data_IF_210617949588
#
_entry.id   IF_210617949588
#
_cell.length_a   1.000
_cell.length_b   1.000
_cell.length_c   1.000
_cell.angle_alpha   90.00
_cell.angle_beta   90.00
_cell.angle_gamma   90.00
#
_symmetry.space_group_name_H-M   'P 1'
#
loop_
_entity.id
_entity.type
_entity.pdbx_description
1 polymer ?
#
# COMPACT_ATOMS: atom_id res chain seq x y z
N UNK A 1 -29.72 -22.96 -0.26
CA UNK A 1 -29.22 -22.34 1.60
C UNK A 1 -28.53 -23.93 1.99
N UNK A 2 -29.29 -25.40 1.61
CA UNK A 2 -29.09 -25.99 1.81
C UNK A 2 -27.88 -27.07 1.94
N UNK A 3 -27.30 -26.26 0.87
CA UNK A 3 -26.02 -26.69 0.09
C UNK A 3 -24.80 -25.93 1.16
N UNK A 4 -24.93 -24.79 2.11
CA UNK A 4 -24.14 -24.52 2.43
C UNK A 4 -23.55 -25.60 3.68
N UNK A 5 -25.03 -26.43 4.55
CA UNK A 5 -24.30 -27.27 5.22
C UNK A 5 -23.39 -28.48 5.13
N UNK A 6 -23.36 -28.48 3.78
CA UNK A 6 -22.55 -29.39 3.04
C UNK A 6 -20.64 -28.78 3.67
N UNK A 7 -20.73 -27.59 3.29
CA UNK A 7 -19.56 -27.03 3.56
C UNK A 7 -19.01 -26.74 4.96
N UNK A 8 -19.83 -27.01 5.76
CA UNK A 8 -20.09 -26.63 6.93
C UNK A 8 -19.41 -27.84 8.36
N UNK A 9 -18.65 -27.90 8.93
CA UNK A 9 -18.60 -28.80 10.05
C UNK A 9 -18.06 -28.07 11.49
N UNK A 10 -18.39 -29.20 12.41
CA UNK A 10 -18.41 -29.06 13.89
C UNK A 10 -19.20 -28.30 14.30
N UNK A 11 -18.79 -27.25 14.89
CA UNK A 11 -19.84 -25.74 15.50
C UNK A 11 -20.42 -25.44 14.77
N UNK A 12 -20.05 -25.36 13.91
CA UNK A 12 -20.30 -24.12 12.68
C UNK A 12 -21.45 -24.91 11.73
N UNK A 13 -21.57 -25.84 11.63
CA UNK A 13 -22.69 -26.78 11.33
C UNK A 13 -23.82 -27.37 12.06
N UNK A 14 -23.35 -26.97 13.32
CA UNK A 14 -24.57 -27.70 13.89
C UNK A 14 -25.32 -25.69 14.20
N UNK A 15 -24.44 -24.90 14.43
CA UNK A 15 -25.40 -23.51 14.61
C UNK A 15 -25.88 -23.18 12.90
N UNK A 16 -25.30 -23.38 12.04
CA UNK A 16 -26.39 -23.29 11.29
C UNK A 16 -27.89 -23.86 10.77
N UNK A 17 -27.56 -25.58 11.21
CA UNK A 17 -28.86 -26.06 11.41
C UNK A 17 -29.94 -25.94 12.86
N UNK A 18 -29.19 -25.54 13.64
CA UNK A 18 -30.06 -24.65 14.56
C UNK A 18 -30.77 -23.48 13.88
N UNK A 19 -30.10 -22.91 13.27
CA UNK A 19 -30.78 -21.58 12.47
C UNK A 19 -31.10 -21.31 11.26
N UNK A 20 -31.42 -22.76 10.78
CA UNK A 20 -31.64 -22.32 9.24
C UNK A 20 -33.04 -21.76 9.06
N UNK A 21 -34.32 -21.92 9.96
CA UNK A 21 -34.98 -21.27 9.31
C UNK A 21 -35.28 -19.52 9.67
N UNK A 22 -34.35 -19.34 10.43
CA UNK A 22 -33.86 -17.87 10.38
C UNK A 22 -33.25 -17.39 8.86
N UNK A 23 -32.41 -18.10 8.00
CA UNK A 23 -32.11 -17.78 7.21
C UNK A 23 -32.98 -17.40 5.93
N UNK A 24 -33.51 -16.46 5.32
CA UNK A 24 -34.09 -15.91 4.18
C UNK A 24 -33.75 -16.16 3.03
N UNK A 25 -32.49 -15.75 3.07
CA UNK A 25 -31.61 -15.64 1.92
C UNK A 25 -29.69 -15.62 2.59
N UNK A 26 -29.28 -15.82 1.28
CA UNK A 26 -27.94 -15.62 1.17
C UNK A 26 -27.59 -14.31 2.16
N UNK A 27 -27.48 -13.16 1.86
CA UNK A 27 -27.00 -11.60 2.61
C UNK A 27 -27.64 -12.19 4.34
N UNK A 28 -28.56 -12.52 4.65
CA UNK A 28 -29.50 -13.00 6.10
C UNK A 28 -27.93 -13.46 6.77
N UNK A 29 -27.69 -14.97 5.95
CA UNK A 29 -27.38 -16.06 6.58
C UNK A 29 -25.87 -15.52 6.95
N UNK A 30 -25.10 -14.75 5.55
CA UNK A 30 -23.56 -14.62 5.72
C UNK A 30 -23.60 -13.08 6.96
N UNK A 31 -24.00 -12.63 7.03
CA UNK A 31 -24.63 -11.17 8.18
C UNK A 31 -23.89 -12.02 9.09
N UNK A 32 -25.43 -13.24 10.02
CA UNK A 32 -25.44 -13.81 10.93
C UNK A 32 -23.98 -14.90 11.46
N UNK A 33 -23.50 -15.09 10.19
CA UNK A 33 -21.92 -16.03 10.16
C UNK A 33 -20.98 -15.22 10.48
N UNK A 34 -20.75 -13.87 9.73
CA UNK A 34 -20.35 -12.83 10.12
C UNK A 34 -19.91 -12.34 11.61
N UNK A 35 -21.52 -12.16 12.06
CA UNK A 35 -21.34 -11.81 13.64
C UNK A 35 -21.64 -12.90 14.68
N UNK A 36 -21.53 -13.85 13.97
CA UNK A 36 -21.45 -15.50 15.16
C UNK A 36 -19.98 -15.82 15.32
N UNK A 37 -19.11 -15.43 14.05
CA UNK A 37 -17.78 -16.15 13.54
C UNK A 37 -16.74 -15.10 13.66
N UNK A 38 -17.33 -13.86 13.35
CA UNK A 38 -16.24 -12.86 13.42
C UNK A 38 -15.60 -12.36 14.70
N UNK A 39 -14.51 -12.33 14.92
CA UNK A 39 -13.52 -12.22 16.48
C UNK A 39 -13.60 -10.55 16.16
N UNK A 40 -14.48 -10.04 17.79
CA UNK A 40 -14.31 -8.37 17.87
C UNK A 40 -12.75 -8.04 18.24
N UNK A 41 -12.32 -9.06 18.53
CA UNK A 41 -10.54 -8.89 19.09
C UNK A 41 -9.92 -8.95 17.74
N UNK A 42 -10.20 -9.68 16.35
CA UNK A 42 -9.63 -9.14 15.18
C UNK A 42 -9.82 -8.18 14.71
N UNK A 43 -11.03 -7.81 14.55
CA UNK A 43 -11.50 -6.39 14.22
C UNK A 43 -10.93 -5.10 15.02
N UNK A 44 -10.93 -5.47 16.21
CA UNK A 44 -10.04 -4.37 16.78
C UNK A 44 -8.12 -4.46 16.53
N UNK A 45 -7.47 -5.60 16.14
CA UNK A 45 -6.18 -5.75 15.79
C UNK A 45 -6.32 -5.30 14.50
N UNK A 46 -7.35 -5.27 13.54
CA UNK A 46 -7.32 -4.87 12.15
C UNK A 46 -7.29 -3.17 12.31
N UNK A 47 -8.30 -2.94 13.02
CA UNK A 47 -8.21 -1.27 13.63
C UNK A 47 -7.03 -0.62 14.04
N UNK A 48 -6.37 -1.06 14.88
CA UNK A 48 -5.01 -0.89 15.05
C UNK A 48 -3.89 -0.95 14.23
N UNK A 49 -3.85 -2.00 13.87
CA UNK A 49 -2.99 -2.06 12.07
C UNK A 49 -2.95 -0.88 11.08
N UNK A 50 -4.71 -0.32 10.88
CA UNK A 50 -4.87 0.50 9.86
C UNK A 50 -4.33 1.60 10.62
N UNK A 51 -4.77 2.35 12.30
CA UNK A 51 -4.37 2.89 12.24
C UNK A 51 -2.58 3.74 12.49
N UNK A 52 -1.62 2.88 12.82
CA UNK A 52 -0.69 2.86 12.35
C UNK A 52 0.33 2.55 11.22
N UNK A 53 -0.30 2.28 10.17
CA UNK A 53 -0.25 1.53 9.00
C UNK A 53 0.79 2.83 8.09
N UNK A 54 2.11 2.74 8.05
CA UNK A 54 3.26 3.21 7.57
C UNK A 54 4.04 2.76 6.33
N UNK A 55 4.11 3.09 4.89
CA UNK A 55 4.58 3.02 4.14
C UNK A 55 6.03 2.82 4.47
N UNK A 56 6.22 1.43 4.23
CA UNK A 56 7.92 1.06 4.38
C UNK A 56 8.70 1.87 3.10
N UNK A 57 10.17 2.20 4.05
CA UNK A 57 10.94 2.75 3.34
C UNK A 57 11.18 1.84 1.56
N UNK A 58 11.12 0.48 1.35
CA UNK A 58 11.34 -0.95 1.21
C UNK A 58 10.27 -1.13 0.00
N UNK A 59 9.03 -0.17 0.96
CA UNK A 59 7.85 -1.06 0.59
C UNK A 59 7.57 -0.44 -0.73
N UNK A 60 6.88 -1.22 -1.73
CA UNK A 60 6.13 -0.47 -3.23
C UNK A 60 4.52 -0.12 -2.96
N UNK A 61 4.66 1.19 -3.56
CA UNK A 61 3.26 1.91 -3.28
C UNK A 61 1.98 0.64 -3.38
N UNK A 62 1.85 -0.21 -4.61
CA UNK A 62 0.72 -1.02 -4.48
C UNK A 62 0.81 -2.14 -3.42
N UNK A 63 2.12 -2.49 -2.89
CA UNK A 63 1.70 -3.31 -1.40
C UNK A 63 0.99 -2.51 -0.49
N UNK A 64 1.68 -1.34 0.18
CA UNK A 64 0.77 -0.56 1.02
C UNK A 64 -0.51 -0.26 0.33
N UNK A 65 -0.80 0.08 -0.36
CA UNK A 65 -2.51 0.66 -1.16
C UNK A 65 -3.53 -0.76 -0.62
N UNK A 66 -2.75 -1.42 -1.44
CA UNK A 66 -3.60 -2.88 -1.07
C UNK A 66 -3.83 -3.32 -0.01
N UNK A 67 -2.72 -3.15 0.93
CA UNK A 67 -2.83 -3.57 2.86
C UNK A 67 -3.75 -2.49 3.32
N UNK A 68 -4.04 -1.48 2.82
CA UNK A 68 -4.67 -0.75 3.62
C UNK A 68 -6.08 -0.71 3.50
N UNK A 69 -6.30 -0.99 2.24
CA UNK A 69 -7.84 -1.28 1.19
C UNK A 69 -8.32 -2.10 2.03
N UNK A 70 -7.24 -3.67 2.26
CA UNK A 70 -7.73 -4.90 3.05
C UNK A 70 -7.83 -4.52 4.29
N UNK A 71 -7.62 -3.19 4.90
CA UNK A 71 -7.40 -3.27 6.38
C UNK A 71 -8.77 -2.30 6.50
N UNK A 72 -9.59 -1.48 5.80
CA UNK A 72 -10.17 -0.80 5.58
C UNK A 72 -11.21 -1.61 5.90
N UNK A 73 -11.10 -2.54 4.80
CA UNK A 73 -12.79 -3.69 4.67
C UNK A 73 -13.12 -4.55 5.54
N UNK A 74 -11.85 -4.63 6.25
CA UNK A 74 -11.84 -5.83 7.71
C UNK A 74 -12.36 -5.02 9.01
N UNK A 75 -11.86 -3.61 8.83
CA UNK A 75 -12.43 -2.89 10.42
C UNK A 75 -13.87 -2.06 9.61
N UNK A 76 -14.16 -1.65 8.38
CA UNK A 76 -15.56 -1.67 8.01
C UNK A 76 -15.62 -1.68 6.36
N UNK A 77 -16.68 -2.40 6.41
CA UNK A 77 -17.08 -2.86 4.29
C UNK A 77 -17.33 -1.47 3.92
N UNK A 78 -18.03 -0.82 5.03
CA UNK A 78 -18.93 0.39 4.16
C UNK A 78 -17.93 1.37 4.40
N UNK A 79 -16.63 1.57 4.82
CA UNK A 79 -15.76 2.82 5.23
C UNK A 79 -16.10 3.73 3.90
N UNK A 80 -16.53 5.41 4.05
CA UNK A 80 -16.09 6.26 3.13
C UNK A 80 -14.67 6.23 2.45
N UNK A 81 -15.06 6.89 1.52
CA UNK A 81 -13.57 7.43 0.51
C UNK A 81 -12.44 8.49 1.04
N UNK A 82 -13.39 9.25 1.72
CA UNK A 82 -12.96 9.93 2.95
C UNK A 82 -12.25 9.42 4.29
N UNK A 83 -12.75 8.28 4.58
CA UNK A 83 -11.94 7.94 5.68
C UNK A 83 -10.65 6.83 4.51
N UNK A 84 -10.86 6.12 3.62
CA UNK A 84 -9.68 5.43 3.22
C UNK A 84 -8.15 6.12 2.92
N UNK A 85 -8.90 8.04 2.69
CA UNK A 85 -8.01 8.83 2.02
C UNK A 85 -7.10 8.99 3.19
N UNK A 86 -7.56 9.57 4.76
CA UNK A 86 -7.01 10.10 5.92
C UNK A 86 -6.23 8.71 5.89
N UNK A 87 -6.62 7.43 5.62
CA UNK A 87 -5.43 6.49 6.25
C UNK A 87 -4.40 6.36 4.93
N UNK A 88 -4.64 6.79 3.88
CA UNK A 88 -3.56 6.77 2.71
C UNK A 88 -2.93 7.76 2.96
N UNK A 89 -3.11 8.92 3.02
CA UNK A 89 -2.42 9.74 3.27
C UNK A 89 -1.72 9.89 4.18
N UNK A 90 -1.75 9.56 5.48
CA UNK A 90 -1.03 9.55 7.31
C UNK A 90 -0.11 8.27 7.00
N UNK A 91 -0.33 6.84 5.91
CA UNK A 91 0.88 6.46 6.30
C UNK A 91 2.08 6.39 4.81
N UNK A 92 1.43 7.57 3.61
CA UNK A 92 2.27 7.47 2.05
C UNK A 92 4.01 8.31 2.87
N UNK A 93 4.69 7.36 2.07
CA UNK A 93 6.28 8.00 2.22
C UNK A 93 6.07 9.60 1.71
N UNK A 94 7.23 10.68 2.94
CA UNK A 94 6.95 11.32 2.54
C UNK A 94 7.80 11.96 1.35
N UNK A 95 8.48 10.90 0.63
CA UNK A 95 8.96 11.51 -0.75
C UNK A 95 8.41 11.72 -1.86
N UNK A 96 6.84 10.70 -1.98
CA UNK A 96 5.73 10.90 -2.71
C UNK A 96 4.72 11.90 -2.01
N UNK A 97 4.25 12.07 -1.10
CA UNK A 97 3.61 12.72 -0.42
C UNK A 97 3.60 14.04 -1.27
N UNK A 98 4.35 15.08 -1.44
CA UNK A 98 4.39 16.04 -1.61
C UNK A 98 3.69 16.29 -3.41
N UNK A 99 3.61 15.58 -4.20
CA UNK A 99 3.21 15.41 -5.55
C UNK A 99 1.94 14.86 -5.77
N UNK A 100 1.67 13.76 -4.89
CA UNK A 100 0.41 13.28 -4.61
C UNK A 100 -0.90 14.64 -4.08
N UNK A 101 -0.18 15.15 -3.34
CA UNK A 101 -0.63 16.29 -2.69
C UNK A 101 -1.03 17.24 -3.67
N UNK A 102 -0.05 17.26 -4.85
CA UNK A 102 -0.18 18.55 -5.78
C UNK A 102 -0.99 17.86 -6.77
N UNK A 103 -1.12 16.97 -7.02
CA UNK A 103 -2.03 16.42 -7.95
C UNK A 103 -3.32 16.39 -7.65
N UNK A 104 -3.79 16.27 -6.49
CA UNK A 104 -5.22 16.60 -5.42
C UNK A 104 -6.30 15.46 -6.42
N UNK A 105 -5.89 13.75 -5.82
CA UNK A 105 -6.60 12.86 -6.37
C UNK A 105 -8.12 12.96 -5.40
N UNK A 106 -9.20 12.91 -6.25
CA UNK A 106 -10.79 12.45 -5.73
C UNK A 106 -10.48 11.10 -5.25
N UNK A 107 -10.33 10.34 -5.54
CA UNK A 107 -10.83 8.72 -5.22
C UNK A 107 -9.53 7.58 -4.83
N UNK A 108 -9.82 6.76 -4.26
CA UNK A 108 -8.70 5.94 -3.68
C UNK A 108 -7.78 5.42 -5.02
N UNK A 109 -8.61 5.29 -5.74
CA UNK A 109 -7.91 4.72 -7.10
C UNK A 109 -6.98 5.68 -7.51
N UNK A 110 -7.54 6.85 -7.97
CA UNK A 110 -6.71 8.20 -8.51
C UNK A 110 -5.31 8.21 -7.61
N UNK A 111 -5.85 8.60 -6.37
CA UNK A 111 -4.41 8.26 -5.45
C UNK A 111 -3.51 7.25 -5.53
N UNK A 112 -3.48 6.13 -5.67
CA UNK A 112 -2.92 5.14 -6.13
C UNK A 112 -2.41 5.33 -7.19
N UNK A 113 -2.78 5.57 -8.50
CA UNK A 113 -1.78 5.87 -9.82
C UNK A 113 -1.71 6.82 -9.62
N UNK A 114 -1.59 7.99 -8.44
CA UNK A 114 -0.54 8.90 -8.47
C UNK A 114 0.89 8.85 -8.02
N UNK A 115 0.48 8.17 -7.07
CA UNK A 115 1.56 7.57 -5.83
C UNK A 115 2.34 6.65 -6.78
N UNK A 116 1.90 5.82 -7.41
CA UNK A 116 2.66 4.84 -8.01
C UNK A 116 3.29 5.84 -9.33
N UNK A 117 2.96 6.29 -10.18
CA UNK A 117 3.45 7.25 -11.42
C UNK A 117 5.04 7.81 -10.75
N UNK A 118 4.73 8.98 -9.25
CA UNK A 118 5.63 9.32 -8.81
C UNK A 118 6.93 8.21 -8.12
N UNK A 119 6.59 7.29 -7.71
CA UNK A 119 7.48 6.15 -7.48
C UNK A 119 8.31 5.69 -8.77
N UNK A 120 7.45 5.41 -9.82
CA UNK A 120 8.46 5.36 -10.86
C UNK A 120 9.23 6.17 -11.71
N UNK A 121 8.95 7.72 -11.27
CA UNK A 121 9.29 8.74 -11.74
C UNK A 121 11.14 8.65 -10.94
N UNK A 122 10.62 8.62 -9.25
CA UNK A 122 11.87 8.91 -8.09
C UNK A 122 12.73 7.18 -8.44
N UNK A 123 12.57 6.29 -9.41
CA UNK A 123 12.90 5.01 -9.46
C UNK A 123 13.66 5.34 -10.89
N UNK A 124 13.29 5.91 -11.92
CA UNK A 124 14.23 6.24 -13.39
C UNK A 124 14.74 7.52 -12.85
N UNK A 125 15.20 8.22 -12.16
CA UNK A 125 15.74 9.57 -11.72
C UNK A 125 16.93 9.04 -10.95
N UNK A 126 17.11 7.89 -9.68
CA UNK A 126 17.45 7.38 -9.45
C UNK A 126 18.46 6.20 -10.00
N UNK A 127 18.20 5.67 -11.42
CA UNK A 127 18.81 4.93 -12.54
C UNK A 127 19.75 6.06 -13.24
N UNK A 128 18.91 6.84 -13.50
CA UNK A 128 20.13 7.74 -14.49
C UNK A 128 20.85 8.56 -13.66
N UNK A 129 20.79 8.80 -12.72
CA UNK A 129 22.01 9.46 -11.43
C UNK A 129 23.01 8.53 -11.72
N UNK A 130 23.02 7.21 -11.26
CA UNK A 130 24.40 6.11 -11.42
C UNK A 130 24.79 5.97 -12.71
N UNK A 131 24.37 5.92 -13.83
CA UNK A 131 24.81 5.93 -15.43
C UNK A 131 25.50 7.24 -15.70
N UNK A 132 25.69 8.22 -14.92
CA UNK A 132 26.09 9.72 -14.91
C UNK A 132 27.45 9.75 -14.43
N UNK A 133 27.61 9.08 -13.09
CA UNK A 133 28.81 9.42 -11.90
C UNK A 133 29.61 7.88 -12.33
N UNK A 134 29.27 7.08 -13.31
CA UNK A 134 30.04 6.02 -13.69
C UNK A 134 30.97 6.77 -15.20
N UNK A 135 30.51 7.84 -15.67
CA UNK A 135 31.58 8.62 -16.90
C UNK A 135 32.15 9.19 -16.55
N UNK A 136 31.46 10.53 -15.48
CA UNK A 136 32.63 11.46 -15.24
C UNK A 136 34.02 11.24 -14.18
N UNK A 137 34.28 9.75 -14.28
CA UNK A 137 35.51 9.39 -13.38
C UNK A 137 36.88 8.98 -14.47
N UNK A 138 36.44 9.04 -15.86
CA UNK A 138 37.77 8.88 -16.78
C UNK A 138 37.69 10.04 -17.82
N UNK A 139 37.62 11.58 -17.59
CA UNK A 139 38.25 12.45 -17.92
C UNK A 139 39.15 13.09 -17.30
N UNK A 140 39.75 13.33 -16.66
CA UNK A 140 40.88 14.30 -16.96
C UNK A 140 42.28 13.36 -16.51
N UNK A 141 43.18 13.22 -17.60
CA UNK A 141 44.70 12.81 -17.61
C UNK A 141 44.95 13.98 -18.52
N UNK A 142 45.17 15.38 -17.52
CA UNK A 142 46.42 16.22 -18.68
C UNK A 142 47.88 15.92 -18.92
N UNK A 143 48.45 15.98 -19.77
CA UNK A 143 49.87 15.34 -20.36
C UNK A 143 50.50 16.42 -19.47
N UNK A 144 51.47 15.76 -18.92
CA UNK A 144 52.32 16.72 -17.90
C UNK A 144 53.65 16.90 -18.95
N UNK A 145 53.20 18.11 -19.96
CA UNK A 145 54.41 18.43 -20.55
C UNK A 145 55.50 19.83 -19.64
N UNK A 146 56.35 19.39 -18.75
CA UNK A 146 57.02 20.23 -18.48
C UNK A 146 58.28 20.96 -18.99
N UNK A 147 58.19 21.39 -20.17
CA UNK A 147 58.93 22.36 -21.02
C UNK A 147 59.90 22.85 -20.22
N UNK A 148 61.58 22.33 -19.59
CA UNK A 148 62.46 23.28 -18.88
C UNK A 148 62.41 24.73 -19.47
N UNK A 149 61.93 26.38 -19.09
CA UNK A 149 62.29 27.43 -19.57
C UNK A 149 63.42 27.91 -18.61
N UNK A 150 64.40 27.83 -19.19
CA UNK A 150 65.65 28.44 -18.77
C UNK A 150 65.81 30.01 -19.02
N UNK A 151 65.99 30.71 -17.81
CA UNK A 151 66.41 32.09 -17.38
C UNK A 151 67.77 32.45 -17.55
N UNK A 152 67.84 33.37 -18.48
CA UNK A 152 69.45 33.94 -17.94
C UNK A 152 69.04 35.25 -18.08
N UNK A 153 69.77 35.68 -16.70
CA UNK A 153 71.26 36.71 -16.82
C UNK A 153 71.59 36.81 -15.15
#
# INVERSE_FOLDING_TARGET
LKIISTFLEGHAKQWFNENITIFESWSVFKAEFIHTYSSPAAKQLASNRLRTRQQRYDEAVIEYYTDVMKLCKLVDSNMTDASKFDHLYRGLKSSLMKEVLRQAPSTPSGFFGQARCEENLERLVTTSVHQTNDNDTQAINYPNNSSKLNFID
#
